data_IF_219653931298
#
_entry.id   IF_219653931298
#
_cell.length_a   1.000
_cell.length_b   1.000
_cell.length_c   1.000
_cell.angle_alpha   90.00
_cell.angle_beta   90.00
_cell.angle_gamma   90.00
#
_symmetry.space_group_name_H-M   'P 1'
#
loop_
_entity.id
_entity.type
_entity.pdbx_description
1 polymer ?
#
# COMPACT_ATOMS: atom_id res chain seq x y z
N UNK A 1 23.05 32.02 -36.59
CA UNK A 1 21.87 32.16 -37.03
C UNK A 1 20.40 32.03 -36.54
N UNK A 2 19.39 32.51 -37.01
CA UNK A 2 17.66 32.26 -36.60
C UNK A 2 17.23 32.64 -35.01
N UNK A 3 16.17 33.34 -34.97
CA UNK A 3 16.31 34.51 -34.02
C UNK A 3 14.48 33.90 -32.96
N UNK A 4 14.60 34.49 -32.32
CA UNK A 4 13.89 34.87 -30.86
C UNK A 4 12.49 35.51 -31.59
N UNK A 5 11.24 34.90 -30.81
CA UNK A 5 10.13 35.07 -30.04
C UNK A 5 8.79 35.03 -29.26
N UNK A 6 8.52 35.54 -28.63
CA UNK A 6 7.37 35.02 -27.04
C UNK A 6 6.18 35.07 -28.14
N UNK A 7 5.04 33.88 -27.80
CA UNK A 7 3.85 34.14 -27.04
C UNK A 7 3.06 33.01 -26.47
N UNK A 8 2.83 33.10 -24.83
CA UNK A 8 1.66 33.95 -24.48
C UNK A 8 0.17 32.79 -24.80
N UNK A 9 -0.43 32.36 -24.37
CA UNK A 9 -2.27 32.16 -24.06
C UNK A 9 -2.10 30.35 -24.98
N UNK A 10 -3.17 30.27 -24.12
CA UNK A 10 -4.47 29.87 -23.11
C UNK A 10 -4.60 28.13 -23.19
N UNK A 11 -4.70 27.99 -22.20
CA UNK A 11 -5.16 26.23 -21.66
C UNK A 11 -6.92 26.40 -22.15
N UNK A 12 -7.16 25.42 -23.28
CA UNK A 12 -8.33 24.82 -23.52
C UNK A 12 -8.18 23.05 -22.59
N UNK A 13 -8.50 23.53 -21.64
CA UNK A 13 -8.97 22.45 -20.84
C UNK A 13 -10.03 22.08 -20.19
N UNK A 14 -11.08 21.47 -21.04
CA UNK A 14 -12.89 20.88 -20.67
C UNK A 14 -13.20 21.20 -19.46
N UNK A 15 -13.98 21.80 -19.28
CA UNK A 15 -15.33 20.69 -18.69
C UNK A 15 -16.76 21.74 -19.33
N UNK A 16 -17.86 21.01 -20.20
CA UNK A 16 -18.92 20.71 -19.97
C UNK A 16 -20.00 21.63 -19.14
N UNK A 17 -20.53 22.58 -19.53
CA UNK A 17 -22.20 23.10 -18.82
C UNK A 17 -22.58 23.68 -20.23
N UNK A 18 -23.98 23.41 -19.91
CA UNK A 18 -25.55 24.31 -21.30
C UNK A 18 -25.69 23.14 -22.40
N UNK A 19 -25.75 22.12 -22.39
CA UNK A 19 -27.19 21.75 -23.39
C UNK A 19 -28.32 22.26 -23.06
N UNK A 20 -29.31 23.61 -23.32
CA UNK A 20 -30.44 24.39 -23.25
C UNK A 20 -31.07 23.08 -24.36
N UNK A 21 -32.11 21.67 -23.90
CA UNK A 21 -33.04 21.41 -24.85
C UNK A 21 -34.25 22.30 -24.60
N UNK A 22 -34.72 22.53 -25.58
CA UNK A 22 -36.23 23.59 -26.16
C UNK A 22 -36.40 24.51 -25.54
N UNK A 23 -35.96 25.75 -26.08
CA UNK A 23 -36.92 26.77 -26.11
C UNK A 23 -36.67 27.36 -27.61
N UNK A 24 -37.25 26.71 -28.64
CA UNK A 24 -37.84 27.36 -29.84
C UNK A 24 -38.93 27.32 -30.76
N UNK A 25 -39.41 27.09 -29.43
CA UNK A 25 -41.22 27.14 -30.14
C UNK A 25 -42.30 27.82 -29.07
N UNK A 26 -42.64 28.79 -29.45
CA UNK A 26 -43.45 29.57 -28.82
C UNK A 26 -43.60 30.78 -28.06
N UNK A 27 -43.14 32.03 -28.21
CA UNK A 27 -43.95 33.30 -27.78
C UNK A 27 -43.90 34.47 -28.72
N UNK A 28 -44.20 34.88 -29.71
CA UNK A 28 -44.30 35.93 -30.33
C UNK A 28 -46.00 36.35 -29.96
N UNK A 29 -45.94 36.87 -28.98
CA UNK A 29 -47.01 37.60 -28.28
C UNK A 29 -46.94 38.49 -27.26
N UNK A 30 -47.38 39.61 -27.61
CA UNK A 30 -47.03 41.34 -26.70
C UNK A 30 -47.83 40.97 -25.01
N UNK A 31 -47.73 40.37 -24.17
CA UNK A 31 -47.49 40.34 -22.65
C UNK A 31 -47.07 41.48 -22.08
N UNK A 32 -46.93 41.79 -21.36
CA UNK A 32 -46.04 43.06 -20.84
C UNK A 32 -46.39 42.14 -19.44
N UNK A 33 -45.39 41.25 -18.93
CA UNK A 33 -45.49 40.78 -17.42
C UNK A 33 -44.48 41.74 -16.72
N UNK A 34 -45.19 43.04 -15.65
CA UNK A 34 -44.31 43.74 -14.54
C UNK A 34 -43.92 42.03 -13.50
N UNK A 35 -43.10 42.45 -12.86
CA UNK A 35 -42.14 41.86 -11.70
C UNK A 35 -42.13 40.27 -11.89
N UNK A 36 -40.68 39.98 -12.53
CA UNK A 36 -39.88 39.12 -11.72
C UNK A 36 -38.75 39.48 -10.77
N UNK A 37 -39.10 39.15 -9.85
CA UNK A 37 -38.15 39.84 -8.63
C UNK A 37 -36.77 39.41 -9.03
N UNK A 38 -35.97 39.96 -9.31
CA UNK A 38 -34.11 39.84 -9.59
C UNK A 38 -33.84 38.92 -8.20
N UNK A 39 -33.73 37.51 -8.21
CA UNK A 39 -32.71 36.96 -7.46
C UNK A 39 -31.60 37.40 -7.84
N UNK A 40 -30.57 37.77 -6.78
CA UNK A 40 -29.49 37.91 -7.13
C UNK A 40 -28.35 36.61 -7.15
N UNK A 41 -28.26 36.42 -8.30
CA UNK A 41 -27.55 35.43 -8.93
C UNK A 41 -26.10 35.23 -8.20
N UNK A 42 -25.47 36.45 -7.44
CA UNK A 42 -24.20 36.63 -6.89
C UNK A 42 -24.51 35.95 -5.49
N UNK A 43 -25.55 35.81 -5.04
CA UNK A 43 -25.60 35.21 -3.20
C UNK A 43 -25.65 33.46 -3.67
N UNK A 44 -26.06 32.98 -5.15
CA UNK A 44 -26.22 31.50 -5.33
C UNK A 44 -25.03 30.75 -5.43
N UNK A 45 -24.31 31.38 -6.22
CA UNK A 45 -22.76 30.80 -6.69
C UNK A 45 -21.74 30.86 -5.25
N UNK A 46 -21.87 31.99 -4.41
CA UNK A 46 -20.79 31.59 -3.13
C UNK A 46 -21.47 30.72 -2.03
N UNK A 47 -22.72 30.14 -1.89
CA UNK A 47 -23.23 28.78 -1.76
C UNK A 47 -23.16 27.75 -2.03
N UNK A 48 -23.26 27.75 -3.08
CA UNK A 48 -22.94 26.23 -4.02
C UNK A 48 -21.55 25.71 -4.04
N UNK A 49 -20.64 26.93 -3.82
CA UNK A 49 -19.12 26.65 -3.34
C UNK A 49 -18.83 26.01 -2.06
N UNK A 50 -19.58 26.89 -1.31
CA UNK A 50 -19.20 26.24 0.16
C UNK A 50 -19.94 25.15 0.52
N UNK A 51 -20.97 25.13 -0.04
CA UNK A 51 -21.99 23.48 0.03
C UNK A 51 -20.99 22.60 -0.78
N UNK A 52 -20.54 22.33 -1.91
CA UNK A 52 -19.62 21.75 -2.63
C UNK A 52 -18.05 21.24 -2.24
N UNK A 53 -17.59 22.22 -1.48
CA UNK A 53 -16.74 22.00 -0.31
C UNK A 53 -16.81 20.96 1.07
N UNK A 54 -17.88 21.59 1.42
CA UNK A 54 -18.08 20.60 2.86
C UNK A 54 -18.40 19.10 1.82
N UNK A 55 -18.79 19.18 1.08
CA UNK A 55 -19.41 17.49 0.23
C UNK A 55 -18.42 17.08 0.30
N UNK A 56 -17.55 17.78 -0.41
CA UNK A 56 -15.70 16.64 -0.74
C UNK A 56 -15.31 16.26 0.06
N UNK A 57 -15.25 17.36 1.22
CA UNK A 57 -14.40 16.88 2.78
C UNK A 57 -14.94 15.76 3.58
N UNK A 58 -16.54 15.89 3.53
CA UNK A 58 -16.90 14.93 4.22
C UNK A 58 -17.01 13.30 3.56
N UNK A 59 -17.28 13.34 2.15
CA UNK A 59 -16.77 11.86 0.90
C UNK A 59 -15.52 11.83 1.42
N UNK A 60 -14.41 12.50 1.43
CA UNK A 60 -12.76 11.78 2.02
C UNK A 60 -12.65 11.24 3.01
N UNK A 61 -14.17 11.54 4.04
CA UNK A 61 -13.39 10.73 5.33
C UNK A 61 -14.11 9.42 5.67
N UNK A 62 -14.95 9.12 4.52
CA UNK A 62 -15.89 7.70 4.40
C UNK A 62 -14.66 6.52 3.94
N UNK A 63 -13.64 6.93 3.03
CA UNK A 63 -12.59 6.29 2.66
C UNK A 63 -11.43 5.61 2.95
N UNK A 64 -11.05 5.58 4.55
CA UNK A 64 -10.64 4.89 4.82
C UNK A 64 -10.74 3.52 5.39
N UNK A 65 -10.50 2.94 4.52
CA UNK A 65 -10.58 1.29 4.42
C UNK A 65 -9.03 1.13 4.99
N UNK A 66 -9.54 0.26 6.23
CA UNK A 66 -7.84 -0.52 6.62
C UNK A 66 -7.40 -1.46 5.88
N UNK A 67 -6.36 -1.31 5.37
CA UNK A 67 -5.60 -2.16 4.72
C UNK A 67 -5.24 -3.23 5.60
N UNK A 68 -6.21 -3.80 6.22
CA UNK A 68 -5.80 -5.17 6.93
C UNK A 68 -4.58 -5.90 6.33
N UNK A 69 -3.60 -6.04 6.00
CA UNK A 69 -2.44 -6.87 5.33
C UNK A 69 -3.09 -7.76 5.91
N UNK A 70 -3.75 -8.93 4.94
CA UNK A 70 -3.52 -10.38 5.07
C UNK A 70 -2.65 -11.04 5.47
N UNK A 71 -2.06 -11.33 6.24
CA UNK A 71 -0.98 -11.89 6.73
C UNK A 71 -0.84 -13.84 6.19
N UNK A 72 -0.02 -13.45 5.49
CA UNK A 72 0.19 -15.06 4.97
C UNK A 72 0.75 -16.49 6.04
N UNK A 73 -0.24 -17.17 6.16
CA UNK A 73 0.06 -18.42 7.27
C UNK A 73 1.11 -18.70 7.16
N UNK A 74 2.23 -19.21 7.49
CA UNK A 74 3.14 -19.89 7.54
C UNK A 74 3.20 -21.21 8.31
N UNK A 75 3.17 -22.27 7.82
CA UNK A 75 2.74 -23.60 7.98
C UNK A 75 3.79 -24.30 8.52
N UNK A 76 3.61 -24.88 9.89
CA UNK A 76 5.12 -25.49 10.27
C UNK A 76 6.31 -24.79 10.99
N UNK A 77 6.09 -23.57 11.16
CA UNK A 77 7.25 -22.70 11.94
C UNK A 77 6.76 -22.91 13.51
N UNK A 78 8.03 -23.32 14.28
CA UNK A 78 8.06 -23.60 15.73
C UNK A 78 7.95 -22.25 16.09
N UNK A 79 7.43 -21.90 17.67
CA UNK A 79 8.15 -21.06 17.98
C UNK A 79 9.48 -20.81 18.52
N UNK A 80 10.12 -19.41 18.55
CA UNK A 80 11.45 -19.12 18.84
C UNK A 80 11.76 -20.07 20.10
N UNK A 81 10.79 -19.51 21.19
CA UNK A 81 10.81 -20.62 23.07
C UNK A 81 11.15 -22.24 22.26
N UNK A 82 10.59 -22.76 21.25
CA UNK A 82 10.61 -24.23 21.25
C UNK A 82 12.19 -24.35 20.53
N UNK A 83 12.51 -23.66 19.37
CA UNK A 83 13.74 -23.75 18.61
C UNK A 83 15.00 -23.28 20.08
N UNK A 84 15.20 -22.38 21.14
CA UNK A 84 15.85 -21.98 21.82
C UNK A 84 15.77 -23.35 22.82
N UNK A 85 15.14 -24.29 22.68
CA UNK A 85 15.16 -25.15 23.83
C UNK A 85 15.94 -26.64 23.17
N UNK A 86 14.95 -26.60 21.81
CA UNK A 86 15.25 -27.70 21.15
C UNK A 86 17.01 -27.84 20.70
N UNK A 87 17.95 -26.92 20.60
CA UNK A 87 18.81 -26.70 20.34
C UNK A 87 19.79 -26.25 21.30
N UNK A 88 19.43 -26.37 23.25
CA UNK A 88 20.07 -26.25 24.44
C UNK A 88 21.52 -27.05 24.26
N UNK A 89 21.40 -28.53 23.92
CA UNK A 89 22.11 -29.94 23.38
C UNK A 89 22.97 -29.26 22.43
N UNK A 90 24.35 -29.58 23.06
CA UNK A 90 25.02 -29.69 21.63
C UNK A 90 24.66 -30.81 20.74
N UNK A 91 24.34 -31.58 21.17
CA UNK A 91 23.77 -33.21 20.32
C UNK A 91 22.03 -32.73 19.33
N UNK A 92 22.15 -32.91 18.27
CA UNK A 92 21.27 -32.87 17.60
C UNK A 92 19.83 -33.70 18.08
N UNK A 93 18.95 -32.94 18.57
CA UNK A 93 17.80 -33.74 18.73
C UNK A 93 16.99 -34.30 17.32
N UNK A 94 15.95 -35.43 17.58
CA UNK A 94 15.04 -35.17 16.61
C UNK A 94 14.11 -33.74 16.15
N UNK A 95 13.77 -33.33 17.08
CA UNK A 95 13.32 -31.99 16.99
C UNK A 95 13.97 -30.50 16.57
N UNK A 96 15.36 -31.03 17.03
CA UNK A 96 16.45 -30.13 16.06
C UNK A 96 16.78 -29.89 14.80
N UNK A 97 16.90 -30.82 14.15
CA UNK A 97 16.92 -31.60 13.37
C UNK A 97 15.84 -31.84 12.41
N UNK A 98 14.42 -31.44 13.03
CA UNK A 98 13.40 -31.51 12.50
C UNK A 98 13.25 -29.66 11.74
N UNK A 99 13.07 -28.82 12.96
CA UNK A 99 13.24 -27.25 12.52
C UNK A 99 14.63 -27.04 11.71
N UNK A 100 15.62 -27.48 11.78
CA UNK A 100 16.95 -27.11 11.12
C UNK A 100 16.12 -26.90 9.33
N UNK A 101 15.23 -28.45 9.06
CA UNK A 101 15.17 -28.69 8.08
C UNK A 101 14.35 -28.08 7.02
N UNK A 102 13.16 -27.79 8.34
CA UNK A 102 12.05 -26.98 7.97
C UNK A 102 12.76 -25.60 7.38
N UNK A 103 12.91 -24.80 8.34
CA UNK A 103 13.82 -23.57 7.87
C UNK A 103 14.45 -23.67 6.82
N UNK A 104 15.12 -24.28 6.87
CA UNK A 104 16.06 -24.12 5.19
C UNK A 104 15.15 -24.78 4.12
N UNK A 105 13.93 -25.36 4.39
CA UNK A 105 13.12 -25.44 3.10
C UNK A 105 12.39 -24.19 3.16
N UNK A 106 11.94 -23.46 3.72
CA UNK A 106 10.76 -22.09 3.98
C UNK A 106 12.48 -21.30 3.29
N UNK A 107 13.60 -20.97 3.51
CA UNK A 107 14.23 -19.66 3.01
C UNK A 107 14.40 -20.15 1.51
N UNK A 108 14.94 -22.01 1.35
CA UNK A 108 14.60 -22.14 -0.97
C UNK A 108 13.30 -21.32 -1.09
N UNK A 109 12.09 -22.11 -0.32
CA UNK A 109 10.63 -21.29 -0.62
C UNK A 109 10.88 -19.90 -0.98
N UNK A 110 11.58 -18.95 -0.11
CA UNK A 110 11.55 -17.92 -0.27
C UNK A 110 12.20 -17.38 -1.92
N UNK A 111 13.01 -18.22 -1.65
CA UNK A 111 14.16 -17.42 -2.72
C UNK A 111 13.34 -17.92 -4.32
N UNK A 112 12.79 -19.86 -4.37
CA UNK A 112 11.83 -19.45 -5.52
C UNK A 112 10.59 -18.88 -5.72
N UNK A 113 10.21 -17.80 -4.91
CA UNK A 113 9.19 -17.45 -4.82
C UNK A 113 9.41 -15.81 -5.43
N UNK A 114 10.63 -15.29 -4.63
CA UNK A 114 11.23 -13.96 -5.10
C UNK A 114 11.99 -13.93 -6.11
N UNK A 115 12.59 -15.44 -6.98
CA UNK A 115 13.56 -15.32 -7.85
C UNK A 115 14.73 -14.80 -7.55
N UNK A 116 15.03 -14.65 -6.10
CA UNK A 116 16.49 -13.93 -5.60
C UNK A 116 16.90 -15.09 -5.06
N UNK A 117 18.45 -15.77 -5.00
CA UNK A 117 18.64 -16.68 -4.37
C UNK A 117 19.67 -16.13 -3.11
N UNK A 118 19.14 -15.44 -2.39
CA UNK A 118 19.76 -14.76 -0.91
C UNK A 118 20.40 -14.96 -0.28
N UNK A 119 19.84 -16.82 0.13
CA UNK A 119 20.88 -17.47 0.99
C UNK A 119 21.80 -18.53 0.32
N UNK A 120 22.41 -18.09 -1.32
CA UNK A 120 23.53 -18.18 -1.68
C UNK A 120 25.02 -17.90 -1.14
N UNK A 121 25.80 -19.23 -0.86
CA UNK A 121 27.11 -18.89 -0.31
C UNK A 121 27.24 -18.80 1.12
N UNK A 122 26.01 -18.82 1.58
CA UNK A 122 25.04 -18.70 3.62
C UNK A 122 25.24 -19.54 4.05
N UNK A 123 26.66 -20.44 4.33
CA UNK A 123 26.23 -22.11 4.96
C UNK A 123 25.13 -22.20 6.44
N UNK A 124 24.75 -23.36 6.36
CA UNK A 124 23.63 -23.60 6.65
C UNK A 124 23.80 -23.69 8.49
N UNK A 125 25.12 -23.74 8.96
CA UNK A 125 25.58 -23.35 10.15
C UNK A 125 25.50 -22.00 10.63
N UNK A 126 26.21 -21.07 10.02
CA UNK A 126 25.77 -19.19 10.26
C UNK A 126 24.10 -18.93 10.48
N UNK A 127 23.38 -19.64 9.02
CA UNK A 127 21.89 -19.50 9.45
C UNK A 127 21.38 -20.04 10.85
N UNK A 128 21.51 -21.20 10.77
CA UNK A 128 21.23 -21.80 12.50
C UNK A 128 21.50 -20.84 13.39
N UNK A 129 22.97 -20.88 13.56
CA UNK A 129 23.95 -19.84 14.26
C UNK A 129 22.86 -18.38 14.49
N UNK A 130 22.25 -17.71 13.31
CA UNK A 130 22.06 -16.06 13.42
C UNK A 130 20.72 -16.98 13.85
N UNK A 131 19.72 -17.63 13.80
CA UNK A 131 18.33 -17.89 13.87
C UNK A 131 18.43 -18.16 15.19
N UNK A 132 19.07 -18.95 15.94
CA UNK A 132 19.34 -19.13 17.54
C UNK A 132 19.66 -17.94 18.09
N UNK A 133 20.46 -16.87 17.90
CA UNK A 133 20.72 -15.83 18.55
C UNK A 133 19.54 -14.90 18.44
N UNK A 134 19.00 -14.83 17.40
CA UNK A 134 17.16 -13.95 16.99
C UNK A 134 16.22 -14.77 18.11
N UNK A 135 16.05 -16.31 18.37
CA UNK A 135 15.13 -16.45 19.00
C UNK A 135 15.64 -16.26 20.48
N UNK A 136 16.82 -16.23 21.23
CA UNK A 136 17.26 -16.09 22.46
C UNK A 136 16.62 -14.65 22.62
N UNK A 137 17.02 -14.05 21.58
CA UNK A 137 16.46 -12.41 21.75
C UNK A 137 14.92 -11.96 21.60
N UNK A 138 14.05 -13.16 20.93
CA UNK A 138 12.48 -12.87 20.81
C UNK A 138 11.80 -14.18 20.84
N UNK A 139 11.92 -14.87 21.97
CA UNK A 139 11.16 -15.78 22.34
C UNK A 139 9.78 -15.92 21.75
N UNK A 140 9.06 -14.47 21.84
CA UNK A 140 7.26 -14.81 21.59
C UNK A 140 7.12 -14.72 20.17
N UNK A 141 7.92 -14.93 19.01
CA UNK A 141 8.57 -14.64 17.20
C UNK A 141 8.28 -16.35 17.51
N UNK A 142 7.94 -16.54 15.32
CA UNK A 142 8.10 -17.80 15.34
C UNK A 142 9.38 -17.75 14.77
N UNK A 143 9.55 -19.18 14.20
CA UNK A 143 10.92 -19.90 13.12
C UNK A 143 10.73 -18.60 12.02
N UNK A 144 9.52 -18.61 11.44
CA UNK A 144 9.01 -18.15 10.33
C UNK A 144 9.76 -16.74 10.61
N UNK A 145 9.30 -15.78 11.25
CA UNK A 145 9.47 -14.28 11.89
C UNK A 145 11.32 -14.06 11.85
N UNK A 146 12.26 -15.09 12.31
CA UNK A 146 13.15 -15.26 12.04
C UNK A 146 13.68 -16.03 10.88
N UNK A 147 13.06 -16.04 10.05
CA UNK A 147 14.03 -16.38 8.95
C UNK A 147 13.45 -15.19 7.85
N UNK A 148 12.24 -14.62 7.56
CA UNK A 148 12.06 -13.27 7.32
C UNK A 148 13.00 -12.19 7.72
N UNK A 149 13.32 -11.87 8.79
CA UNK A 149 13.96 -11.13 9.50
C UNK A 149 15.58 -11.19 8.84
N UNK A 150 16.20 -12.61 8.96
CA UNK A 150 17.85 -12.79 8.34
C UNK A 150 17.57 -13.17 6.69
N UNK A 151 16.87 -13.08 5.97
CA UNK A 151 16.47 -12.93 4.90
C UNK A 151 16.28 -11.30 4.46
N UNK A 152 16.12 -10.49 4.95
CA UNK A 152 15.86 -9.01 4.97
C UNK A 152 17.45 -8.39 5.58
N UNK A 153 17.91 -9.30 6.35
CA UNK A 153 19.44 -8.81 6.85
C UNK A 153 20.59 -9.17 5.83
N UNK A 154 20.36 -10.39 5.21
CA UNK A 154 20.97 -10.99 4.19
C UNK A 154 20.91 -9.97 2.54
N UNK A 155 19.69 -9.70 2.34
CA UNK A 155 19.27 -8.48 1.49
C UNK A 155 20.55 -7.16 1.40
N UNK A 156 20.39 -6.86 2.75
CA UNK A 156 20.83 -5.38 2.95
C UNK A 156 22.42 -5.86 2.93
N UNK A 157 23.06 -6.93 3.56
CA UNK A 157 24.31 -7.35 3.54
C UNK A 157 24.99 -7.67 2.42
N UNK A 158 23.92 -8.17 1.65
CA UNK A 158 24.42 -8.10 0.01
C UNK A 158 24.34 -7.33 -1.13
N UNK A 159 23.72 -5.92 -0.76
CA UNK A 159 23.35 -4.83 -1.41
C UNK A 159 22.39 -5.43 -2.88
N UNK A 160 21.13 -6.18 -2.44
CA UNK A 160 20.53 -6.83 -3.44
C UNK A 160 19.04 -6.65 -3.37
#
# INVERSE_FOLDING_TARGET
MVPKSRSLIVRCIFLTACEPTTAQAMCDSPISIPNLIGYNCHGIFSVVRKTAAAIVMALTLIATSDAHAQGVIIRGASSCGQWTEAHKSPDPSISSVAMERWLIGYLSGLALGTKKDIIKDTDNASIFQWITNYCNANPLDNVADAGETLWTELIKRKGL
#
